data_IF_990964974453
#
_entry.id   IF_990964974453
#
_cell.length_a   1.000
_cell.length_b   1.000
_cell.length_c   1.000
_cell.angle_alpha   90.00
_cell.angle_beta   90.00
_cell.angle_gamma   90.00
#
_symmetry.space_group_name_H-M   'P 1'
#
loop_
_entity.id
_entity.type
_entity.pdbx_description
1 polymer ?
#
# COMPACT_ATOMS: atom_id res chain seq x y z
N UNK A 1 -13.80 16.80 24.18
CA UNK A 1 -12.23 15.73 23.12
C UNK A 1 -11.50 14.65 23.51
N UNK A 2 -11.31 14.06 22.87
CA UNK A 2 -11.19 12.30 22.78
C UNK A 2 -9.51 12.27 22.50
N UNK A 3 -8.95 12.55 23.08
CA UNK A 3 -7.44 12.28 23.52
C UNK A 3 -6.86 11.41 22.40
N UNK A 4 -6.42 11.44 21.11
CA UNK A 4 -5.97 10.62 20.36
C UNK A 4 -4.90 9.12 20.89
N UNK A 5 -4.52 9.51 22.16
CA UNK A 5 -3.25 8.51 22.06
C UNK A 5 -3.38 7.22 23.01
N UNK A 6 -4.59 6.56 23.15
CA UNK A 6 -4.80 5.69 24.03
C UNK A 6 -4.73 4.51 23.35
N UNK A 7 -5.37 4.61 21.76
CA UNK A 7 -5.48 3.53 21.09
C UNK A 7 -4.18 3.04 20.15
N UNK A 8 -3.60 4.26 20.15
CA UNK A 8 -2.19 3.99 19.61
C UNK A 8 -1.34 3.37 20.52
N UNK A 9 -1.26 3.50 21.95
CA UNK A 9 -0.81 2.86 22.31
C UNK A 9 -0.79 1.15 22.64
N UNK A 10 -2.08 1.09 22.42
CA UNK A 10 -3.15 -0.79 22.56
C UNK A 10 -2.12 -1.89 21.19
N UNK A 11 -2.56 -0.52 20.00
CA UNK A 11 -2.16 -1.15 19.36
C UNK A 11 -0.16 -1.15 18.78
N UNK A 12 0.01 -0.48 19.25
CA UNK A 12 1.82 -0.60 19.82
C UNK A 12 2.28 -1.61 20.46
N UNK A 13 1.89 -1.65 21.89
CA UNK A 13 2.23 -3.07 22.46
C UNK A 13 1.83 -4.71 21.82
N UNK A 14 0.54 -4.48 21.34
CA UNK A 14 0.22 -5.54 20.73
C UNK A 14 1.22 -6.10 19.31
N UNK A 15 1.37 -4.99 18.58
CA UNK A 15 2.69 -5.33 17.70
C UNK A 15 4.16 -5.67 18.04
N UNK A 16 4.48 -4.83 19.16
CA UNK A 16 5.83 -4.98 19.57
C UNK A 16 5.47 -7.11 20.07
N UNK A 17 4.37 -7.41 20.92
CA UNK A 17 4.14 -8.85 21.07
C UNK A 17 4.36 -9.41 20.26
N UNK A 18 3.81 -9.35 19.04
CA UNK A 18 3.13 -10.41 18.02
C UNK A 18 4.40 -10.20 16.59
N UNK A 19 4.98 -9.12 16.37
CA UNK A 19 6.02 -8.86 15.99
C UNK A 19 7.04 -7.57 15.93
N UNK A 20 7.87 -8.56 16.57
CA UNK A 20 9.11 -7.76 17.39
C UNK A 20 10.21 -7.42 16.19
N UNK A 21 10.46 -5.87 16.02
CA UNK A 21 11.36 -5.32 15.66
C UNK A 21 11.16 -5.58 13.90
N UNK A 22 9.31 -5.65 13.64
CA UNK A 22 9.22 -6.42 12.30
C UNK A 22 8.39 -5.49 11.69
N UNK A 23 7.94 -4.47 12.50
CA UNK A 23 6.76 -4.14 12.42
C UNK A 23 6.87 -2.00 11.71
N UNK A 24 5.85 -2.21 10.93
CA UNK A 24 6.24 -0.43 10.36
C UNK A 24 5.47 0.75 10.91
N UNK A 25 5.69 1.77 11.94
CA UNK A 25 5.02 2.63 12.63
C UNK A 25 5.34 4.08 13.02
N UNK A 26 4.43 4.64 13.00
CA UNK A 26 5.08 5.79 14.03
C UNK A 26 5.00 5.53 15.36
N UNK A 27 6.93 5.96 15.72
CA UNK A 27 7.34 4.84 17.34
C UNK A 27 6.94 3.65 17.25
N UNK A 28 7.40 2.99 15.91
CA UNK A 28 7.77 1.43 16.23
C UNK A 28 9.15 0.87 15.35
N UNK A 29 9.59 0.05 15.77
CA UNK A 29 11.14 0.08 15.25
C UNK A 29 11.49 -0.10 13.68
N UNK A 30 10.71 -0.09 12.79
CA UNK A 30 11.01 0.51 11.61
C UNK A 30 9.87 2.07 10.96
N UNK A 31 10.57 3.27 11.44
CA UNK A 31 9.85 4.26 11.21
C UNK A 31 9.02 4.34 9.78
N UNK A 32 7.87 4.68 9.86
CA UNK A 32 7.36 4.97 8.69
C UNK A 32 8.08 6.11 7.66
N UNK A 33 8.27 6.15 6.32
CA UNK A 33 8.82 7.17 5.66
C UNK A 33 8.28 8.16 5.80
N UNK A 34 8.01 9.48 5.48
CA UNK A 34 7.90 10.86 5.74
C UNK A 34 7.26 10.64 3.91
N UNK A 35 6.19 10.75 3.64
CA UNK A 35 5.33 10.68 2.12
C UNK A 35 5.32 9.26 1.90
N UNK A 36 4.73 8.31 2.99
CA UNK A 36 4.33 7.18 1.86
C UNK A 36 2.52 6.95 2.81
N UNK A 37 1.36 7.53 1.79
CA UNK A 37 0.26 6.98 1.94
C UNK A 37 -0.08 5.59 1.90
N UNK A 38 0.79 5.04 0.61
CA UNK A 38 0.57 4.02 -0.60
C UNK A 38 1.49 2.93 -0.69
N UNK A 39 2.42 2.21 0.70
CA UNK A 39 2.61 1.01 0.61
C UNK A 39 1.72 -0.37 0.71
N UNK A 40 0.58 0.40 0.81
CA UNK A 40 -0.33 -0.93 0.17
C UNK A 40 0.09 -1.01 -1.01
N UNK A 41 0.77 -1.99 -1.70
CA UNK A 41 0.95 -2.04 -3.55
C UNK A 41 -0.20 -2.53 -4.15
N UNK A 42 -0.86 -3.11 -3.37
CA UNK A 42 -2.49 -3.42 -3.83
C UNK A 42 -3.08 -2.43 -4.00
N UNK A 43 -3.13 -1.12 -3.14
CA UNK A 43 -3.85 0.02 -3.19
C UNK A 43 -3.09 1.30 -4.66
N UNK A 44 -2.06 1.13 -4.87
CA UNK A 44 -1.44 1.60 -5.34
C UNK A 44 -1.70 1.55 -7.14
N UNK A 45 -1.18 -0.12 -7.43
CA UNK A 45 -1.25 -1.10 -8.20
C UNK A 45 -2.51 -1.18 -8.67
N UNK A 46 -3.61 -1.70 -8.20
CA UNK A 46 -4.62 -2.20 -8.13
C UNK A 46 -5.56 -1.04 -8.56
N UNK A 47 -5.69 -0.15 -7.67
CA UNK A 47 -6.25 0.70 -7.57
C UNK A 47 -6.18 2.06 -9.19
N UNK A 48 -5.08 2.19 -9.67
CA UNK A 48 -4.30 2.72 -10.82
C UNK A 48 -5.07 1.83 -11.54
N UNK A 49 -4.48 0.57 -11.89
CA UNK A 49 -4.81 -0.62 -13.20
C UNK A 49 -6.50 -0.16 -13.17
N UNK A 50 -7.40 -0.80 -12.09
CA UNK A 50 -8.67 -0.22 -11.98
C UNK A 50 -8.95 0.39 -12.60
N UNK A 51 -8.86 1.96 -12.44
CA UNK A 51 -9.79 3.16 -12.84
C UNK A 51 -9.39 3.15 -13.93
N UNK A 52 -7.94 2.83 -14.79
CA UNK A 52 -7.70 3.07 -16.11
C UNK A 52 -8.28 2.15 -16.86
N UNK A 53 -8.47 0.86 -16.59
CA UNK A 53 -10.28 -0.10 -17.08
C UNK A 53 -11.59 0.60 -17.10
N UNK A 54 -11.79 0.93 -16.12
CA UNK A 54 -12.95 1.16 -15.85
C UNK A 54 -13.54 2.78 -16.30
N UNK A 55 -13.02 3.64 -16.28
CA UNK A 55 -12.94 4.89 -16.72
C UNK A 55 -12.09 5.14 -18.18
N UNK A 56 -11.33 3.94 -18.92
CA UNK A 56 -10.88 4.28 -19.95
C UNK A 56 -11.88 4.77 -21.32
N UNK A 57 -13.18 4.96 -21.00
CA UNK A 57 -14.64 5.47 -21.68
C UNK A 57 -15.51 5.57 -20.77
N UNK A 58 -16.63 6.58 -20.80
CA UNK A 58 -17.66 6.98 -20.12
C UNK A 58 -18.73 5.95 -20.08
N UNK A 59 -19.44 5.87 -18.68
CA UNK A 59 -19.62 4.91 -17.49
C UNK A 59 -21.22 5.62 -17.53
N UNK A 60 -21.91 4.56 -18.15
CA UNK A 60 -23.45 4.84 -18.59
C UNK A 60 -24.16 4.23 -17.14
N UNK A 61 -23.63 3.30 -16.64
CA UNK A 61 -24.85 2.95 -15.81
C UNK A 61 -24.14 2.27 -14.52
N UNK A 62 -24.57 2.20 -13.26
CA UNK A 62 -24.20 1.31 -12.49
C UNK A 62 -23.85 -0.38 -12.90
N UNK A 63 -24.63 -0.91 -13.69
CA UNK A 63 -24.32 -2.41 -14.04
C UNK A 63 -22.88 -2.31 -15.16
N UNK A 64 -22.95 -1.60 -16.14
CA UNK A 64 -21.92 -1.18 -16.87
C UNK A 64 -20.27 -0.67 -15.88
N UNK A 65 -20.75 -0.27 -14.80
CA UNK A 65 -19.47 0.19 -13.50
C UNK A 65 -18.97 -1.12 -13.11
N UNK A 66 -20.12 -1.85 -12.78
CA UNK A 66 -19.86 -3.20 -12.12
C UNK A 66 -19.16 -4.33 -12.92
N UNK A 67 -19.67 -4.50 -14.32
CA UNK A 67 -19.25 -5.15 -14.86
C UNK A 67 -17.90 -5.14 -15.44
N UNK A 68 -17.55 -3.56 -15.20
CA UNK A 68 -16.08 -2.98 -15.51
C UNK A 68 -15.33 -3.19 -14.95
N UNK A 69 -15.68 -3.42 -13.39
CA UNK A 69 -14.83 -3.70 -12.32
C UNK A 69 -14.46 -5.49 -12.32
N UNK A 70 -15.48 -5.92 -11.97
CA UNK A 70 -15.13 -7.75 -12.84
C UNK A 70 -14.04 -7.86 -13.87
N UNK A 71 -14.40 -7.48 -14.68
CA UNK A 71 -13.21 -7.69 -15.93
C UNK A 71 -12.18 -7.21 -15.70
N UNK A 72 -11.77 -6.28 -15.16
CA UNK A 72 -10.37 -5.64 -14.78
C UNK A 72 -10.21 -5.93 -13.79
N UNK A 73 -11.05 -6.92 -13.03
CA UNK A 73 -10.04 -7.66 -11.69
C UNK A 73 -9.83 -9.08 -12.46
N UNK A 74 -10.42 -9.41 -13.12
CA UNK A 74 -10.22 -10.92 -14.11
C UNK A 74 -9.01 -10.45 -14.63
N UNK A 75 -8.63 -9.65 -15.15
CA UNK A 75 -7.46 -9.14 -16.27
C UNK A 75 -6.12 -9.02 -15.85
N UNK A 76 -6.52 -9.01 -14.37
CA UNK A 76 -5.10 -8.94 -13.48
C UNK A 76 -4.31 -10.20 -13.83
N UNK A 77 -3.22 -10.46 -14.35
CA UNK A 77 -2.04 -11.72 -14.26
C UNK A 77 -1.06 -11.91 -13.23
N UNK A 78 -1.09 -13.25 -12.71
CA UNK A 78 0.16 -13.81 -12.38
C UNK A 78 0.77 -12.39 -12.32
N UNK A 79 1.85 -12.33 -13.28
CA UNK A 79 2.92 -11.26 -13.59
C UNK A 79 2.80 -10.33 -13.02
N UNK A 80 1.89 -9.39 -13.16
CA UNK A 80 1.73 -8.21 -12.82
C UNK A 80 1.50 -8.73 -11.26
N UNK A 81 1.32 -9.29 -10.68
CA UNK A 81 1.23 -9.34 -9.04
C UNK A 81 2.58 -9.35 -8.50
N UNK A 82 3.32 -10.85 -9.21
CA UNK A 82 4.72 -10.83 -8.90
C UNK A 82 5.73 -9.76 -9.30
N UNK A 83 4.97 -8.46 -10.69
CA UNK A 83 6.28 -7.38 -10.61
C UNK A 83 5.93 -6.44 -9.54
N UNK A 84 4.61 -6.41 -9.19
CA UNK A 84 4.11 -5.50 -7.89
C UNK A 84 4.41 -5.77 -6.88
N UNK A 85 4.73 -6.99 -6.59
CA UNK A 85 5.53 -7.56 -5.01
C UNK A 85 7.34 -7.35 -5.26
N UNK A 86 7.61 -7.68 -6.64
CA UNK A 86 8.95 -7.46 -6.79
C UNK A 86 9.41 -5.63 -6.12
N UNK A 87 8.95 -4.58 -6.58
CA UNK A 87 8.58 -3.43 -6.48
C UNK A 87 8.80 -3.25 -4.97
N UNK A 88 7.85 -3.61 -4.60
CA UNK A 88 7.36 -3.77 -3.14
C UNK A 88 9.04 -4.15 -2.17
N UNK A 89 9.39 -5.35 -2.65
CA UNK A 89 11.09 -5.44 -2.00
C UNK A 89 11.76 -4.87 -2.52
N UNK A 90 12.41 -4.16 -3.64
CA UNK A 90 12.97 -3.13 -3.53
C UNK A 90 12.81 -1.83 -2.71
N UNK A 91 11.45 -1.48 -2.84
CA UNK A 91 10.82 -0.76 -2.01
C UNK A 91 11.81 -0.69 -0.37
N UNK A 92 11.30 -1.88 -0.03
CA UNK A 92 11.29 -2.30 1.26
C UNK A 92 13.15 -2.50 1.59
N UNK A 93 13.53 -2.89 0.57
CA UNK A 93 15.22 -3.09 0.46
C UNK A 93 16.09 -1.07 0.88
N UNK A 94 15.54 -0.84 0.01
CA UNK A 94 15.87 0.68 -0.12
C UNK A 94 15.57 1.69 0.72
N UNK A 95 14.34 1.35 1.65
CA UNK A 95 14.15 2.03 3.05
C UNK A 95 15.00 0.96 4.54
N UNK A 96 15.32 0.01 4.19
CA UNK A 96 16.09 -0.68 5.14
C UNK A 96 17.60 0.04 5.10
N UNK A 97 18.23 -0.05 3.92
CA UNK A 97 19.43 0.73 3.84
C UNK A 97 19.56 1.99 3.67
N UNK A 98 18.99 2.77 3.64
CA UNK A 98 18.73 4.11 3.71
C UNK A 98 18.54 4.63 5.21
N UNK A 99 18.15 3.92 6.02
CA UNK A 99 17.65 4.23 7.87
C UNK A 99 16.47 5.36 7.38
N UNK A 100 15.47 5.96 6.46
CA UNK A 100 14.81 6.71 6.27
C UNK A 100 15.23 7.90 5.64
N UNK A 101 16.16 8.09 4.84
CA UNK A 101 16.83 9.53 4.29
C UNK A 101 16.44 9.11 3.06
N UNK A 102 16.00 10.23 2.57
CA UNK A 102 15.50 10.66 1.20
C UNK A 102 16.69 10.33 -0.03
N UNK A 103 16.51 9.38 -1.09
CA UNK A 103 17.11 9.33 -1.78
C UNK A 103 16.54 9.88 -3.28
N UNK A 104 16.81 10.95 -3.71
CA UNK A 104 16.76 11.53 -4.90
C UNK A 104 17.10 10.32 -6.26
N UNK A 105 16.12 9.89 -7.29
CA UNK A 105 16.91 9.45 -8.07
C UNK A 105 16.50 10.11 -9.04
N UNK A 106 17.84 10.69 -10.56
CA UNK A 106 17.24 11.43 -11.60
C UNK A 106 17.75 10.05 -12.47
#
# INVERSE_FOLDING_TARGET
MVHPHIGAMIVRDFLDENFPDRWCGRGGPIPWPSRSPDITPLDFFLSGFVKNIVYKTTVLSLDELKRRIVTAIQNVTPQMLENTWREIEFLLDVLRTTKGSHVQIH
#
